data_IF_915511341720
#
_entry.id   IF_915511341720
#
_cell.length_a   1.000
_cell.length_b   1.000
_cell.length_c   1.000
_cell.angle_alpha   90.00
_cell.angle_beta   90.00
_cell.angle_gamma   90.00
#
_symmetry.space_group_name_H-M   'P 1'
#
loop_
_entity.id
_entity.type
_entity.pdbx_description
1 polymer ?
#
# COMPACT_ATOMS: atom_id res chain seq x y z
N UNK A 1 -29.67 10.08 79.05
CA UNK A 1 -28.37 10.26 79.73
C UNK A 1 -29.18 8.78 80.58
N UNK A 2 -27.90 8.27 81.08
CA UNK A 2 -28.09 7.09 81.64
C UNK A 2 -28.40 5.43 80.89
N UNK A 3 -27.83 4.48 80.23
CA UNK A 3 -27.99 3.56 80.36
C UNK A 3 -27.61 2.28 81.08
N UNK A 4 -28.16 1.42 81.49
CA UNK A 4 -27.46 0.54 81.06
C UNK A 4 -28.44 -1.54 81.13
N UNK A 5 -28.40 -2.09 80.33
CA UNK A 5 -27.98 -3.48 80.91
C UNK A 5 -29.13 -4.90 81.01
N UNK A 6 -29.22 -5.41 80.00
CA UNK A 6 -29.23 -7.76 80.26
C UNK A 6 -28.31 -8.15 79.61
N UNK A 7 -27.13 -8.68 79.60
CA UNK A 7 -26.85 -10.00 79.06
C UNK A 7 -27.51 -11.26 79.35
N UNK A 8 -28.01 -11.74 78.52
CA UNK A 8 -27.84 -13.56 78.72
C UNK A 8 -26.83 -13.83 77.45
N UNK A 9 -25.96 -14.69 77.68
CA UNK A 9 -24.35 -15.69 77.02
C UNK A 9 -24.99 -16.86 76.60
N UNK A 10 -23.99 -17.21 76.25
CA UNK A 10 -24.01 -18.56 75.27
C UNK A 10 -24.40 -19.85 74.22
N UNK A 11 -24.24 -19.64 73.46
CA UNK A 11 -23.09 -20.54 72.73
C UNK A 11 -22.23 -20.30 71.84
N UNK A 12 -21.35 -20.40 72.03
CA UNK A 12 -19.88 -20.69 71.44
C UNK A 12 -20.33 -22.07 70.33
N UNK A 13 -19.78 -21.98 68.79
CA UNK A 13 -19.38 -23.22 68.32
C UNK A 13 -18.36 -22.43 67.01
N UNK A 14 -16.92 -23.17 66.83
CA UNK A 14 -15.99 -23.12 65.86
C UNK A 14 -16.61 -22.32 64.27
N UNK A 15 -15.91 -21.31 63.97
CA UNK A 15 -14.42 -21.61 62.99
C UNK A 15 -14.94 -23.11 62.20
N UNK A 16 -14.80 -22.68 60.86
CA UNK A 16 -13.96 -21.65 59.58
C UNK A 16 -14.64 -21.99 58.53
N UNK A 17 -15.20 -21.42 57.52
CA UNK A 17 -14.41 -21.58 55.74
C UNK A 17 -14.84 -20.29 55.15
N UNK A 18 -13.55 -19.59 54.80
CA UNK A 18 -13.71 -18.61 53.69
C UNK A 18 -14.38 -19.24 52.85
N UNK A 19 -15.15 -18.03 52.30
CA UNK A 19 -15.35 -17.52 51.02
C UNK A 19 -14.69 -16.64 50.24
N UNK A 20 -13.56 -17.19 49.17
CA UNK A 20 -13.03 -16.40 48.64
C UNK A 20 -13.57 -15.34 47.95
N UNK A 21 -13.62 -14.03 48.11
CA UNK A 21 -13.80 -13.22 46.74
C UNK A 21 -13.25 -13.44 45.69
N UNK A 22 -14.53 -13.41 44.16
CA UNK A 22 -13.70 -13.48 43.13
C UNK A 22 -12.81 -12.59 43.30
N UNK A 23 -11.54 -12.79 42.58
CA UNK A 23 -9.85 -12.33 42.31
C UNK A 23 -10.48 -11.66 40.84
N UNK A 24 -10.77 -10.29 40.36
CA UNK A 24 -10.96 -9.82 39.78
C UNK A 24 -9.37 -9.37 39.24
N UNK A 25 -9.35 -10.84 38.18
CA UNK A 25 -7.77 -10.61 37.66
C UNK A 25 -8.13 -9.67 37.09
N UNK A 26 -6.06 -9.35 37.47
CA UNK A 26 -5.84 -8.03 37.20
C UNK A 26 -5.40 -8.29 35.33
N UNK A 27 -5.49 -9.35 35.20
CA UNK A 27 -5.36 -9.55 33.19
C UNK A 27 -6.52 -9.24 32.25
N UNK A 28 -7.65 -8.80 33.16
CA UNK A 28 -8.65 -8.33 32.16
C UNK A 28 -8.10 -7.11 31.98
N UNK A 29 -7.84 -6.30 30.16
CA UNK A 29 -7.59 -4.90 29.95
C UNK A 29 -9.00 -4.00 30.36
N UNK A 30 -8.92 -3.09 30.75
CA UNK A 30 -9.55 -1.88 31.24
C UNK A 30 -10.93 -2.08 30.28
N UNK A 31 -12.07 -2.18 30.44
CA UNK A 31 -13.47 -2.02 29.38
C UNK A 31 -13.38 -0.81 28.64
N UNK A 32 -12.85 0.34 28.94
CA UNK A 32 -12.40 1.30 28.23
C UNK A 32 -11.19 1.91 26.87
N UNK A 33 -10.86 0.84 26.87
CA UNK A 33 -9.75 0.60 25.71
C UNK A 33 -10.14 -0.38 24.96
N UNK A 34 -10.65 -0.79 24.74
CA UNK A 34 -11.39 -2.12 23.79
C UNK A 34 -11.67 -0.98 22.61
N UNK A 35 -11.77 -1.10 21.14
CA UNK A 35 -12.17 -0.27 20.24
C UNK A 35 -13.70 -1.02 20.34
N UNK A 36 -14.63 0.10 20.11
CA UNK A 36 -15.71 -0.04 19.85
C UNK A 36 -16.75 -0.54 18.88
N UNK A 37 -16.02 -1.00 17.53
CA UNK A 37 -16.39 -0.68 16.07
C UNK A 37 -15.29 -2.15 15.98
N UNK A 38 -16.38 -3.01 16.17
CA UNK A 38 -15.63 -4.24 16.39
C UNK A 38 -16.41 -5.57 14.93
N UNK A 39 -16.13 -4.35 13.65
CA UNK A 39 -16.79 -4.82 12.07
C UNK A 39 -15.82 -4.56 11.06
N UNK A 40 -14.39 -4.53 11.56
CA UNK A 40 -13.26 -4.86 10.62
C UNK A 40 -12.88 -6.75 10.05
N UNK A 41 -12.98 -6.48 8.29
CA UNK A 41 -12.84 -7.61 7.86
C UNK A 41 -11.34 -7.79 7.84
N UNK A 42 -10.85 -8.99 8.57
CA UNK A 42 -9.40 -9.11 8.49
C UNK A 42 -8.91 -9.57 6.99
N UNK A 43 -8.19 -9.02 7.00
CA UNK A 43 -7.35 -9.36 5.18
C UNK A 43 -5.69 -9.77 5.83
N UNK A 44 -4.89 -10.47 4.98
CA UNK A 44 -3.60 -10.97 4.76
C UNK A 44 -2.79 -9.53 5.34
N UNK A 45 -3.45 -8.71 4.36
CA UNK A 45 -2.70 -7.25 4.29
C UNK A 45 -3.33 -5.76 5.15
N UNK A 46 -4.28 -6.46 6.05
CA UNK A 46 -4.59 -5.74 7.64
C UNK A 46 -6.23 -5.46 7.38
N UNK A 47 -7.10 -4.48 8.24
CA UNK A 47 -8.13 -4.76 8.14
C UNK A 47 -8.77 -3.94 7.59
N UNK A 48 -9.87 -4.24 6.93
CA UNK A 48 -10.79 -3.49 6.00
C UNK A 48 -12.06 -3.28 6.19
N UNK A 49 -12.64 -1.97 6.19
CA UNK A 49 -14.34 -1.88 6.37
C UNK A 49 -14.74 -2.63 5.66
N UNK A 50 -15.80 -3.57 6.21
CA UNK A 50 -17.09 -3.98 5.89
C UNK A 50 -17.67 -3.35 3.78
N UNK A 51 -18.06 -3.95 3.33
CA UNK A 51 -18.84 -2.93 2.10
C UNK A 51 -20.20 -2.28 2.61
N UNK A 52 -21.02 -2.39 3.49
CA UNK A 52 -22.17 -2.33 4.33
C UNK A 52 -21.97 -1.00 4.72
N UNK A 53 -20.68 -0.83 5.76
CA UNK A 53 -20.39 0.21 6.29
C UNK A 53 -19.87 1.92 5.85
N UNK A 54 -19.27 1.70 4.36
CA UNK A 54 -19.33 2.26 3.30
C UNK A 54 -20.61 3.30 3.05
N UNK A 55 -20.39 4.70 3.09
CA UNK A 55 -21.26 5.31 2.64
C UNK A 55 -21.78 5.36 1.12
N UNK A 56 -23.06 5.33 0.94
CA UNK A 56 -23.74 5.30 -0.04
C UNK A 56 -23.16 6.18 -1.53
N UNK A 57 -22.75 7.42 -1.50
CA UNK A 57 -21.92 7.99 -2.45
C UNK A 57 -20.09 7.69 -2.37
N UNK A 58 -19.66 7.07 -1.57
CA UNK A 58 -18.36 6.38 -1.60
C UNK A 58 -18.39 4.83 -1.70
N UNK A 59 -19.23 4.09 -2.17
CA UNK A 59 -19.62 2.92 -2.69
C UNK A 59 -19.99 3.46 -4.63
N UNK A 60 -21.05 4.29 -4.80
CA UNK A 60 -20.83 4.69 -6.25
C UNK A 60 -19.97 5.25 -6.52
N UNK A 61 -18.70 6.06 -5.91
CA UNK A 61 -17.66 6.31 -6.59
C UNK A 61 -16.61 5.21 -6.73
N UNK A 62 -16.53 4.50 -5.48
CA UNK A 62 -15.50 3.54 -5.71
C UNK A 62 -15.97 2.23 -7.38
N UNK A 63 -17.30 2.44 -7.19
CA UNK A 63 -17.75 1.19 -8.52
C UNK A 63 -17.69 1.91 -10.53
N UNK A 64 -17.64 2.86 -9.80
CA UNK A 64 -17.16 3.95 -11.28
C UNK A 64 -16.15 4.30 -11.45
N UNK A 65 -14.94 4.17 -10.55
CA UNK A 65 -13.54 4.37 -10.77
C UNK A 65 -13.14 2.87 -11.01
N UNK A 66 -13.42 1.72 -10.41
CA UNK A 66 -13.20 0.45 -11.24
C UNK A 66 -13.36 0.16 -12.57
N UNK A 67 -14.78 0.59 -12.89
CA UNK A 67 -15.18 0.89 -14.11
C UNK A 67 -14.73 1.42 -15.15
N UNK A 68 -14.22 2.80 -15.07
CA UNK A 68 -13.24 3.75 -15.27
C UNK A 68 -12.27 3.44 -15.42
N UNK A 69 -11.54 2.27 -14.54
CA UNK A 69 -9.86 2.08 -14.81
C UNK A 69 -10.10 1.10 -15.51
N UNK A 70 -11.20 -0.14 -15.54
CA UNK A 70 -11.33 -1.11 -16.64
C UNK A 70 -11.28 -0.85 -17.95
N UNK A 71 -12.38 -0.09 -18.34
CA UNK A 71 -12.59 0.62 -19.40
C UNK A 71 -10.87 1.00 -19.90
N UNK A 72 -10.70 2.02 -19.27
CA UNK A 72 -9.15 2.37 -20.15
C UNK A 72 -7.71 1.64 -19.90
N UNK A 73 -8.05 0.34 -19.43
CA UNK A 73 -7.55 -0.66 -19.46
C UNK A 73 -7.60 -1.34 -20.88
N UNK A 74 -9.13 -1.75 -21.01
CA UNK A 74 -9.34 -2.21 -21.95
C UNK A 74 -8.89 -1.54 -23.46
N UNK A 75 -9.26 -0.50 -23.51
CA UNK A 75 -8.55 0.63 -24.25
C UNK A 75 -7.19 0.96 -24.84
N UNK A 76 -6.46 0.35 -23.74
CA UNK A 76 -5.09 0.16 -24.05
C UNK A 76 -4.33 -1.00 -24.36
N UNK A 77 -5.37 -1.96 -24.12
CA UNK A 77 -4.66 -3.22 -24.84
C UNK A 77 -5.87 -3.36 -26.16
N UNK A 78 -6.30 -2.88 -26.31
CA UNK A 78 -6.70 -2.47 -28.17
C UNK A 78 -5.86 -1.61 -28.75
N UNK A 79 -4.83 -0.84 -28.25
CA UNK A 79 -4.08 -0.44 -28.72
C UNK A 79 -2.89 -0.81 -29.12
N UNK A 80 -2.23 -1.79 -27.95
CA UNK A 80 -1.66 -2.27 -27.78
C UNK A 80 -1.67 -3.53 -29.01
N UNK A 81 -2.88 -3.93 -29.25
CA UNK A 81 -2.80 -5.13 -30.49
C UNK A 81 -2.35 -4.12 -31.55
N UNK A 82 -2.65 -3.15 -31.85
CA UNK A 82 -2.34 -2.57 -33.36
C UNK A 82 -0.96 -1.63 -33.24
N UNK A 83 -0.70 -1.35 -32.38
CA UNK A 83 0.57 -0.60 -32.09
C UNK A 83 2.16 -1.45 -32.91
N UNK A 84 2.88 -1.17 -33.56
CA UNK A 84 4.39 -1.23 -34.01
C UNK A 84 5.27 -1.03 -32.52
N UNK A 85 6.83 -1.91 -32.15
CA UNK A 85 7.26 -2.57 -30.86
C UNK A 85 7.52 -1.10 -30.21
N UNK A 86 7.66 0.20 -30.97
CA UNK A 86 8.74 1.28 -29.98
C UNK A 86 7.63 1.86 -28.84
N UNK A 87 5.92 2.05 -29.37
CA UNK A 87 4.67 2.28 -28.61
C UNK A 87 4.54 0.96 -27.49
N UNK A 88 4.88 -0.25 -27.75
CA UNK A 88 4.48 -1.40 -26.99
C UNK A 88 5.04 -0.95 -25.64
N UNK A 89 6.22 -0.98 -25.38
CA UNK A 89 6.80 -0.34 -23.87
C UNK A 89 6.01 0.09 -23.16
N UNK A 90 5.40 1.21 -23.66
CA UNK A 90 4.78 2.56 -23.08
C UNK A 90 3.55 1.94 -22.60
N UNK A 91 3.23 1.11 -23.67
CA UNK A 91 1.50 0.59 -23.93
C UNK A 91 1.33 -0.23 -22.36
N UNK A 92 2.57 -0.55 -22.44
CA UNK A 92 2.78 -2.09 -21.07
C UNK A 92 3.16 -1.40 -19.66
N UNK A 93 4.12 -0.16 -19.77
CA UNK A 93 3.57 0.33 -18.52
C UNK A 93 2.84 1.19 -17.68
N UNK A 94 2.27 1.94 -18.93
CA UNK A 94 0.68 2.26 -18.73
C UNK A 94 -0.52 1.12 -18.26
N UNK A 95 -0.42 0.07 -19.15
CA UNK A 95 -1.28 -1.29 -17.86
C UNK A 95 -0.87 -1.72 -16.53
N UNK A 96 0.47 -1.76 -16.69
CA UNK A 96 0.96 -2.32 -15.27
C UNK A 96 0.66 -0.81 -14.18
N UNK A 97 0.55 0.09 -14.52
CA UNK A 97 0.37 1.02 -13.85
C UNK A 97 -1.35 1.48 -13.61
N UNK A 98 -1.59 1.04 -14.40
CA UNK A 98 -3.65 1.02 -14.49
C UNK A 98 -4.26 -0.46 -13.43
N UNK A 99 -2.92 -1.43 -13.92
CA UNK A 99 -3.87 -2.39 -12.07
C UNK A 99 -3.46 -1.85 -11.01
N UNK A 100 -1.80 -1.14 -10.75
CA UNK A 100 -2.08 -0.80 -9.22
C UNK A 100 -2.75 0.19 -9.04
N UNK A 101 -3.16 1.23 -10.09
CA UNK A 101 -4.36 1.96 -9.28
C UNK A 101 -5.31 1.23 -8.92
N UNK A 102 -5.91 0.01 -9.60
CA UNK A 102 -7.26 -0.56 -8.90
C UNK A 102 -6.48 -0.75 -7.61
N UNK A 103 -5.72 -1.78 -7.56
CA UNK A 103 -5.28 -1.69 -5.98
C UNK A 103 -5.17 -0.53 -5.04
N UNK A 104 -4.89 0.37 -5.56
CA UNK A 104 -4.20 1.86 -4.77
C UNK A 104 -5.92 2.14 -4.30
N UNK A 105 -6.74 2.53 -5.18
CA UNK A 105 -7.84 2.91 -5.06
C UNK A 105 -8.72 1.99 -4.20
N UNK A 106 -8.68 0.79 -3.73
CA UNK A 106 -9.41 -0.46 -3.43
C UNK A 106 -8.71 -0.13 -1.92
N UNK A 107 -7.53 -0.27 -2.10
CA UNK A 107 -6.64 -0.32 -0.24
C UNK A 107 -6.92 1.17 0.04
N UNK A 108 -7.15 1.91 -0.83
CA UNK A 108 -7.29 3.87 -0.03
C UNK A 108 -8.66 3.76 0.16
N UNK A 109 -9.38 3.51 -0.07
CA UNK A 109 -11.10 3.54 0.31
C UNK A 109 -11.24 2.36 1.54
N UNK A 110 -10.88 1.00 0.89
CA UNK A 110 -11.87 -0.27 2.11
C UNK A 110 -11.19 -0.07 3.08
N UNK A 111 -9.63 0.82 3.04
CA UNK A 111 -8.68 0.73 4.29
C UNK A 111 -8.19 2.37 4.65
N UNK A 112 -9.20 2.84 4.29
CA UNK A 112 -8.71 4.46 4.30
C UNK A 112 -7.49 5.34 4.49
N UNK A 113 -6.18 4.13 3.75
CA UNK A 113 -5.16 4.70 3.82
C UNK A 113 -4.41 5.45 2.68
N UNK A 114 -4.12 6.84 3.42
CA UNK A 114 -4.16 8.21 2.90
C UNK A 114 -2.99 8.11 1.78
N UNK A 115 -2.17 7.26 2.46
CA UNK A 115 -0.68 7.09 1.61
C UNK A 115 -1.41 6.30 0.49
N UNK A 116 -2.30 4.99 -0.02
CA UNK A 116 -2.38 4.54 -1.22
C UNK A 116 -2.94 5.74 -2.23
N UNK A 117 -3.78 6.46 -1.19
CA UNK A 117 -5.26 7.48 -2.07
C UNK A 117 -4.56 8.73 -2.78
N UNK A 118 -3.18 9.08 -1.99
CA UNK A 118 -2.60 10.31 -2.70
C UNK A 118 -1.55 9.54 -4.37
N UNK A 119 -1.06 8.21 -3.94
CA UNK A 119 -0.44 7.43 -4.93
C UNK A 119 -1.14 7.33 -5.93
N UNK A 120 -2.68 7.27 -5.60
CA UNK A 120 -3.61 6.65 -7.04
C UNK A 120 -3.67 8.11 -7.68
N UNK A 121 -3.82 9.15 -6.66
CA UNK A 121 -3.77 11.16 -6.94
C UNK A 121 -2.88 11.10 -8.33
N UNK A 122 -1.24 10.75 -7.59
CA UNK A 122 -0.15 10.73 -8.48
C UNK A 122 -0.47 10.01 -9.73
N UNK A 123 -0.66 9.17 -9.56
CA UNK A 123 -1.01 7.85 -10.80
C UNK A 123 -1.93 8.41 -11.98
N UNK A 124 -2.67 9.16 -11.71
CA UNK A 124 -3.40 9.27 -12.38
C UNK A 124 -3.31 10.40 -13.42
N UNK A 125 -2.91 11.64 -12.16
CA UNK A 125 -2.60 12.44 -12.52
C UNK A 125 -1.00 12.30 -13.84
N UNK A 126 0.10 11.07 -13.43
CA UNK A 126 0.66 10.76 -14.46
C UNK A 126 0.04 10.45 -15.75
N UNK A 127 -1.23 9.58 -16.02
CA UNK A 127 -1.26 9.29 -17.16
C UNK A 127 -2.67 10.21 -17.68
N UNK A 128 -2.99 11.16 -16.87
CA UNK A 128 -3.37 12.34 -17.79
C UNK A 128 -2.42 13.31 -18.29
N UNK A 129 -1.48 13.40 -17.83
CA UNK A 129 -0.26 14.56 -18.00
C UNK A 129 0.40 13.56 -19.59
N UNK A 130 0.55 12.00 -19.42
CA UNK A 130 0.91 11.12 -20.32
C UNK A 130 -0.13 11.61 -22.03
N UNK A 131 -1.07 11.22 -21.70
CA UNK A 131 -2.14 12.03 -22.61
C UNK A 131 -2.41 13.36 -23.24
N UNK A 132 -1.47 14.11 -22.50
CA UNK A 132 -1.53 15.64 -23.19
C UNK A 132 -0.60 15.53 -23.66
N UNK A 133 0.94 14.99 -23.58
CA UNK A 133 1.97 14.93 -24.21
C UNK A 133 1.39 14.01 -25.35
N UNK A 134 1.10 13.19 -25.46
CA UNK A 134 0.52 11.82 -26.65
C UNK A 134 -0.30 12.94 -27.28
N UNK A 135 -1.03 14.16 -27.38
CA UNK A 135 -1.75 14.44 -28.14
C UNK A 135 -1.34 15.93 -29.05
N UNK A 136 -0.10 16.50 -28.02
CA UNK A 136 0.53 17.19 -28.60
C UNK A 136 1.43 16.89 -29.36
N UNK A 137 1.77 15.89 -29.56
CA UNK A 137 2.98 15.67 -29.88
C UNK A 137 2.56 14.98 -31.70
N UNK A 138 0.96 14.47 -31.23
CA UNK A 138 0.71 13.84 -32.68
C UNK A 138 0.42 14.50 -33.74
N UNK A 139 0.93 14.38 -35.06
CA UNK A 139 0.24 15.10 -36.41
C UNK A 139 -0.73 15.43 -36.23
N UNK A 140 -1.32 15.87 -37.11
CA UNK A 140 -2.80 16.77 -37.20
C UNK A 140 -3.62 15.74 -37.86
N UNK A 141 -3.20 14.52 -38.54
CA UNK A 141 -3.84 13.32 -39.41
C UNK A 141 -4.43 12.35 -38.21
N UNK A 142 -4.02 12.55 -37.91
CA UNK A 142 -4.46 11.35 -36.71
C UNK A 142 -5.12 11.77 -35.62
N UNK A 143 -5.23 13.22 -35.61
CA UNK A 143 -6.29 13.85 -34.07
C UNK A 143 -7.18 13.80 -33.78
N UNK A 144 -8.45 13.38 -34.82
CA UNK A 144 -9.54 13.08 -34.99
C UNK A 144 -10.05 11.67 -33.95
N UNK A 145 -8.92 10.82 -34.65
CA UNK A 145 -9.23 9.43 -33.88
C UNK A 145 -9.12 9.42 -32.24
N UNK A 146 -7.60 10.20 -32.00
CA UNK A 146 -7.16 10.02 -30.24
C UNK A 146 -7.71 11.62 -29.39
N UNK A 147 -8.43 12.31 -30.55
CA UNK A 147 -9.42 13.69 -29.36
C UNK A 147 -10.44 12.70 -28.93
N UNK A 148 -11.09 11.64 -28.97
CA UNK A 148 -12.05 11.34 -28.20
C UNK A 148 -11.73 10.09 -27.01
N UNK A 149 -10.85 9.21 -26.91
CA UNK A 149 -9.76 8.85 -26.09
C UNK A 149 -9.51 10.02 -24.86
N UNK A 150 -8.55 11.03 -25.52
CA UNK A 150 -7.75 11.84 -24.84
C UNK A 150 -9.05 12.81 -23.84
N UNK A 151 -9.96 13.44 -24.65
CA UNK A 151 -11.08 14.00 -23.82
C UNK A 151 -11.70 12.87 -22.79
N UNK A 152 -12.09 11.49 -22.46
CA UNK A 152 -12.29 10.73 -22.24
C UNK A 152 -11.66 10.60 -20.71
N UNK A 153 -10.16 10.45 -20.74
CA UNK A 153 -9.15 9.91 -20.11
C UNK A 153 -8.97 11.50 -18.96
N UNK A 154 -8.91 12.72 -19.32
CA UNK A 154 -8.86 13.64 -18.87
C UNK A 154 -10.25 14.14 -18.04
N UNK A 155 -11.20 13.86 -18.80
CA UNK A 155 -12.84 14.10 -17.69
C UNK A 155 -12.81 13.07 -16.71
N UNK A 156 -12.93 11.82 -17.15
CA UNK A 156 -12.59 10.63 -16.27
C UNK A 156 -11.41 10.87 -15.26
N UNK A 157 -10.07 11.02 -15.44
CA UNK A 157 -8.87 11.77 -14.29
C UNK A 157 -9.15 12.61 -13.51
N UNK A 158 -9.93 13.59 -14.10
CA UNK A 158 -10.23 14.87 -13.31
C UNK A 158 -11.23 14.22 -12.49
N UNK A 159 -12.20 13.50 -12.46
CA UNK A 159 -13.31 13.14 -11.68
C UNK A 159 -12.43 12.60 -10.50
N UNK A 160 -11.71 11.28 -11.11
CA UNK A 160 -11.43 10.68 -10.17
C UNK A 160 -10.28 11.39 -8.97
N UNK A 161 -9.40 12.07 -9.66
CA UNK A 161 -8.48 13.34 -8.89
C UNK A 161 -8.98 14.16 -7.60
N UNK A 162 -10.22 15.11 -8.18
CA UNK A 162 -11.27 15.50 -7.57
C UNK A 162 -12.11 15.03 -6.16
N UNK A 163 -12.67 13.57 -6.84
CA UNK A 163 -13.11 12.97 -5.69
C UNK A 163 -12.08 12.22 -4.74
N UNK A 164 -10.91 12.08 -5.08
CA UNK A 164 -9.81 11.37 -4.64
C UNK A 164 -9.48 12.30 -3.45
N UNK A 165 -8.72 13.52 -3.80
CA UNK A 165 -8.42 15.05 -3.10
C UNK A 165 -9.52 15.13 -1.77
N UNK A 166 -10.93 14.89 -2.24
CA UNK A 166 -11.87 15.26 -0.98
C UNK A 166 -11.93 14.19 -0.32
N UNK A 167 -11.89 12.89 -0.42
CA UNK A 167 -11.60 11.59 0.79
C UNK A 167 -10.44 11.90 1.41
N UNK A 168 -9.44 12.45 0.68
CA UNK A 168 -8.01 12.53 1.40
C UNK A 168 -7.95 13.64 2.90
N UNK A 169 -9.01 14.52 2.73
CA UNK A 169 -8.84 15.64 3.13
C UNK A 169 -10.19 15.50 4.53
N UNK A 170 -10.72 14.00 4.07
CA UNK A 170 -11.57 13.80 5.10
C UNK A 170 -11.43 13.25 6.61
N UNK A 171 -11.77 12.79 7.35
CA UNK A 171 -10.97 11.98 8.63
C UNK A 171 -10.93 10.94 8.50
N UNK A 172 -9.68 10.58 8.90
CA UNK A 172 -9.79 9.06 8.56
C UNK A 172 -9.58 8.24 10.32
N UNK A 173 -10.84 7.54 10.28
CA UNK A 173 -11.52 7.50 11.56
C UNK A 173 -10.84 5.91 11.78
N UNK A 174 -9.88 5.54 10.73
CA UNK A 174 -9.41 4.01 10.67
C UNK A 174 -7.99 3.33 11.81
N UNK A 175 -7.31 4.63 12.12
CA UNK A 175 -6.33 4.83 12.53
C UNK A 175 -7.04 4.89 14.33
N UNK A 176 -8.00 5.43 14.30
CA UNK A 176 -8.74 5.35 15.89
C UNK A 176 -9.38 4.28 15.81
N UNK A 177 -10.22 3.87 15.34
CA UNK A 177 -10.89 2.30 15.05
C UNK A 177 -9.67 1.41 15.54
N UNK A 178 -8.55 1.52 15.35
CA UNK A 178 -7.24 -0.17 15.49
C UNK A 178 -6.67 0.51 16.67
N UNK A 179 -6.24 1.68 16.52
CA UNK A 179 -5.56 2.22 17.70
C UNK A 179 -6.07 2.23 19.25
N UNK A 180 -7.46 2.77 19.41
CA UNK A 180 -7.85 3.37 19.92
C UNK A 180 -7.74 4.50 20.42
N UNK A 181 -7.65 4.99 21.55
CA UNK A 181 -6.91 6.40 22.45
C UNK A 181 -5.47 6.36 22.15
N UNK A 182 -4.91 5.64 22.28
CA UNK A 182 -3.52 5.29 22.42
C UNK A 182 -2.69 6.30 21.32
N UNK A 183 -2.38 6.94 21.59
CA UNK A 183 -1.37 8.15 19.84
C UNK A 183 -0.23 6.92 19.47
N UNK A 184 0.61 6.13 20.32
CA UNK A 184 1.54 5.55 20.08
C UNK A 184 1.20 4.13 19.00
N UNK A 185 -0.29 3.77 19.26
CA UNK A 185 -0.75 3.00 18.80
C UNK A 185 -1.30 3.17 17.75
N UNK A 186 -1.62 4.30 17.30
CA UNK A 186 -1.98 5.06 16.04
C UNK A 186 -0.98 5.38 14.97
N UNK A 187 0.54 5.72 15.41
CA UNK A 187 1.48 5.90 14.93
C UNK A 187 2.02 4.88 14.54
N UNK A 188 1.65 3.69 15.11
CA UNK A 188 2.47 2.53 14.71
C UNK A 188 1.91 1.91 13.70
N UNK A 189 0.38 2.31 13.58
CA UNK A 189 -0.61 2.00 12.50
C UNK A 189 -0.46 2.23 10.92
N UNK A 190 -0.01 4.05 11.16
CA UNK A 190 0.50 4.88 10.26
C UNK A 190 1.78 4.67 9.80
N UNK A 191 2.71 4.25 10.56
CA UNK A 191 4.33 3.81 10.03
C UNK A 191 3.56 1.94 9.40
N UNK A 192 2.97 1.42 9.94
CA UNK A 192 3.15 -0.01 9.51
C UNK A 192 2.32 0.01 7.41
N UNK A 193 0.86 1.24 7.41
CA UNK A 193 0.63 1.47 6.70
C UNK A 193 1.64 2.50 5.86
N UNK A 194 2.51 2.79 5.63
CA UNK A 194 3.29 3.52 5.05
C UNK A 194 4.16 2.52 4.49
N UNK A 195 4.86 1.94 5.30
CA UNK A 195 5.67 0.36 5.09
C UNK A 195 5.23 -0.26 3.87
N UNK A 196 3.89 -0.56 4.46
CA UNK A 196 2.88 -1.88 3.21
C UNK A 196 2.91 -1.02 1.78
N UNK A 197 2.27 0.59 1.74
CA UNK A 197 2.27 1.24 0.72
C UNK A 197 3.60 1.31 -0.36
N UNK A 198 4.29 1.39 0.67
CA UNK A 198 6.22 1.84 0.21
C UNK A 198 6.48 0.48 -0.36
N UNK A 199 6.01 -0.82 0.13
CA UNK A 199 6.57 -1.84 -0.87
C UNK A 199 5.83 -2.34 -1.63
N UNK A 200 4.36 -1.60 -2.22
CA UNK A 200 3.73 -2.08 -3.39
C UNK A 200 4.04 -0.78 -4.36
N UNK A 201 4.58 -0.12 -3.91
CA UNK A 201 4.81 1.38 -5.00
C UNK A 201 6.09 0.75 -5.43
N UNK A 202 7.35 0.01 -4.40
CA UNK A 202 8.42 -0.22 -5.14
C UNK A 202 8.19 -1.49 -5.85
N UNK A 203 7.48 -2.45 -6.07
CA UNK A 203 6.98 -3.47 -6.63
C UNK A 203 6.59 -2.41 -7.60
N UNK A 204 5.65 -2.13 -8.47
CA UNK A 204 5.52 -1.45 -9.47
C UNK A 204 6.50 -0.82 -10.04
N UNK A 205 7.62 0.14 -9.42
CA UNK A 205 8.27 0.89 -9.87
C UNK A 205 9.10 0.00 -10.56
N UNK A 206 9.61 -1.27 -10.08
CA UNK A 206 10.83 -2.53 -10.58
C UNK A 206 10.39 -3.01 -11.46
N UNK A 207 8.92 -3.35 -11.43
CA UNK A 207 7.82 -4.31 -12.76
C UNK A 207 7.91 -3.27 -14.03
N UNK A 208 8.25 -1.43 -13.62
CA UNK A 208 8.29 -0.79 -14.99
C UNK A 208 9.37 -0.61 -14.89
N UNK A 209 10.29 -0.47 -14.36
CA UNK A 209 11.86 -0.33 -14.63
C UNK A 209 12.09 -1.68 -15.85
N UNK A 210 11.77 -2.99 -14.89
CA UNK A 210 11.94 -4.44 -15.55
C UNK A 210 11.54 -4.40 -17.11
N UNK A 211 10.45 -3.54 -17.35
CA UNK A 211 9.97 -3.18 -19.00
C UNK A 211 10.77 -2.35 -19.50
N UNK A 212 10.75 -1.87 -19.06
CA UNK A 212 12.02 -0.30 -19.89
C UNK A 212 13.25 -0.77 -20.21
N UNK A 213 13.99 -1.86 -18.76
CA UNK A 213 15.33 -2.18 -19.74
C UNK A 213 14.91 -3.47 -20.68
N UNK A 214 13.87 -3.80 -20.67
CA UNK A 214 13.87 -4.91 -22.16
C UNK A 214 14.31 -4.08 -23.07
N UNK A 215 13.43 -3.13 -23.14
CA UNK A 215 13.15 -2.16 -24.63
C UNK A 215 14.74 -1.59 -25.00
N UNK A 216 15.26 -1.55 -24.04
CA UNK A 216 16.28 -0.73 -24.29
C UNK A 216 17.43 -1.64 -24.80
N UNK A 217 17.41 -3.14 -24.04
CA UNK A 217 18.44 -4.29 -24.84
C UNK A 217 17.85 -4.88 -25.92
N UNK A 218 17.90 -3.79 -27.06
CA UNK A 218 16.78 -4.35 -28.11
C UNK A 218 17.41 -5.82 -29.29
N UNK A 219 18.55 -6.58 -28.76
CA UNK A 219 18.22 -8.06 -29.02
C UNK A 219 17.91 -8.97 -27.47
N UNK A 220 17.14 -9.55 -27.83
CA UNK A 220 16.47 -10.61 -26.81
C UNK A 220 17.30 -12.06 -27.19
N UNK A 221 18.29 -11.63 -26.40
CA UNK A 221 19.12 -13.00 -26.06
C UNK A 221 18.48 -13.60 -24.86
N UNK A 222 18.25 -14.82 -24.93
CA UNK A 222 17.32 -15.91 -24.45
C UNK A 222 17.90 -15.71 -22.88
N UNK A 223 19.27 -15.13 -22.73
CA UNK A 223 19.99 -14.51 -21.26
C UNK A 223 19.13 -14.13 -20.75
N UNK A 224 18.34 -12.45 -21.53
CA UNK A 224 17.94 -10.96 -21.02
C UNK A 224 16.81 -11.52 -20.51
N UNK A 225 15.52 -12.58 -21.45
CA UNK A 225 14.70 -13.03 -20.65
C UNK A 225 14.75 -13.71 -19.77
N UNK A 226 15.67 -14.50 -19.46
CA UNK A 226 15.75 -15.08 -18.02
C UNK A 226 16.17 -14.77 -17.07
N UNK A 227 17.05 -13.47 -17.30
CA UNK A 227 17.19 -12.55 -16.26
C UNK A 227 15.99 -11.91 -15.46
N UNK A 228 15.22 -11.36 -16.50
CA UNK A 228 13.93 -10.69 -16.60
C UNK A 228 13.16 -11.29 -15.37
N UNK A 229 12.83 -12.63 -15.84
CA UNK A 229 12.13 -13.74 -15.34
C UNK A 229 12.14 -13.69 -14.04
N UNK A 230 13.77 -13.99 -13.67
CA UNK A 230 14.25 -14.06 -12.16
C UNK A 230 14.08 -12.84 -11.40
N UNK A 231 14.48 -11.53 -12.27
CA UNK A 231 14.15 -10.07 -11.40
C UNK A 231 12.81 -10.25 -10.98
N UNK A 232 11.72 -10.41 -11.99
CA UNK A 232 10.35 -10.15 -11.44
C UNK A 232 9.93 -11.16 -10.14
N UNK A 233 10.69 -12.76 -10.46
CA UNK A 233 10.28 -13.69 -9.18
C UNK A 233 10.80 -13.64 -7.95
N UNK A 234 12.22 -12.55 -7.96
CA UNK A 234 13.02 -11.69 -6.98
C UNK A 234 11.97 -10.87 -6.49
N UNK A 235 11.37 -10.23 -7.46
CA UNK A 235 10.60 -8.79 -6.51
C UNK A 235 9.80 -9.62 -6.22
N UNK A 236 8.72 -10.30 -6.48
CA UNK A 236 7.52 -11.54 -5.97
C UNK A 236 8.26 -11.89 -4.74
N UNK A 237 8.85 -12.54 -4.25
CA UNK A 237 9.45 -13.11 -3.46
C UNK A 237 9.91 -12.42 -2.34
N UNK A 238 10.55 -10.95 -2.58
CA UNK A 238 10.71 -10.03 -1.85
C UNK A 238 9.45 -9.05 -1.06
N UNK A 239 8.65 -8.79 -1.74
CA UNK A 239 7.46 -8.56 -0.99
C UNK A 239 6.61 -9.28 -0.23
N UNK A 240 6.62 -10.79 -0.77
CA UNK A 240 5.84 -11.90 0.00
C UNK A 240 7.08 -11.90 1.77
N UNK A 241 8.06 -11.63 1.30
CA UNK A 241 9.02 -11.51 2.94
C UNK A 241 8.85 -10.44 3.55
N UNK A 242 8.55 -9.49 2.82
CA UNK A 242 8.33 -7.83 3.66
C UNK A 242 7.18 -7.45 4.16
N UNK A 243 5.88 -8.26 4.03
CA UNK A 243 4.66 -8.50 3.81
C UNK A 243 4.74 -9.47 5.11
N UNK A 244 5.27 -10.39 5.17
CA UNK A 244 5.23 -12.08 6.27
C UNK A 244 6.22 -11.42 7.27
N UNK A 245 7.63 -10.43 6.87
CA UNK A 245 8.01 -9.96 8.38
C UNK A 245 6.91 -8.47 9.42
N UNK A 246 6.29 -7.63 8.37
CA UNK A 246 5.72 -7.06 8.83
C UNK A 246 4.52 -7.41 9.81
N UNK A 247 3.95 -8.02 9.17
CA UNK A 247 2.91 -8.78 9.83
C UNK A 247 2.50 -9.62 11.36
N UNK A 248 4.01 -10.23 10.75
CA UNK A 248 4.28 -11.85 11.89
C UNK A 248 5.14 -10.91 12.78
N UNK A 249 5.80 -9.47 12.91
CA UNK A 249 6.37 -8.87 13.48
C UNK A 249 7.70 -9.87 13.76
N UNK A 250 7.84 -10.39 12.75
CA UNK A 250 9.49 -11.13 12.74
C UNK A 250 10.76 -10.61 12.78
N UNK A 251 11.84 -10.12 13.81
CA UNK A 251 12.88 -9.44 13.96
C UNK A 251 13.89 -10.42 12.77
N UNK A 252 14.14 -11.46 12.59
CA UNK A 252 15.08 -11.94 11.42
C UNK A 252 14.50 -11.90 10.15
N UNK A 253 13.39 -12.14 10.00
CA UNK A 253 12.66 -12.15 8.30
C UNK A 253 12.83 -10.37 7.96
N UNK A 254 12.55 -9.43 8.97
CA UNK A 254 13.08 -8.04 8.68
C UNK A 254 14.58 -7.59 8.26
N UNK A 255 15.41 -8.67 9.28
CA UNK A 255 17.04 -8.61 8.43
C UNK A 255 16.89 -8.67 7.16
N UNK A 256 16.42 -10.23 7.06
CA UNK A 256 16.51 -10.92 5.64
C UNK A 256 15.92 -9.81 4.25
N UNK A 257 14.94 -9.32 4.85
CA UNK A 257 14.07 -7.80 3.99
C UNK A 257 15.15 -7.16 3.67
N UNK A 258 15.69 -6.80 4.65
CA UNK A 258 16.42 -5.51 3.85
C UNK A 258 17.93 -6.16 3.67
N UNK A 259 18.49 -7.24 3.72
CA UNK A 259 19.98 -7.87 2.73
C UNK A 259 19.19 -7.93 1.25
N UNK A 260 18.17 -8.88 1.12
CA UNK A 260 17.19 -8.52 -0.17
C UNK A 260 17.06 -7.69 -0.94
N UNK A 261 16.97 -6.45 -0.11
CA UNK A 261 16.75 -5.17 -1.01
C UNK A 261 18.14 -4.55 -1.39
N UNK A 262 19.57 -4.98 -0.93
CA UNK A 262 20.83 -4.61 -0.91
C UNK A 262 21.93 -4.44 -2.40
N UNK A 263 20.79 -5.54 -2.90
CA UNK A 263 21.72 -6.05 -4.32
C UNK A 263 21.15 -4.74 -5.13
N UNK A 264 19.53 -4.57 -5.19
CA UNK A 264 18.79 -3.81 -5.94
C UNK A 264 19.04 -2.23 -6.18
N UNK A 265 19.74 -1.70 -4.34
CA UNK A 265 20.29 -0.66 -4.20
C UNK A 265 21.34 -0.37 -5.17
N UNK A 266 22.26 -1.20 -5.16
CA UNK A 266 23.69 -1.67 -5.29
C UNK A 266 22.98 -1.16 -7.14
N UNK A 267 22.68 -2.33 -7.91
CA UNK A 267 22.17 -2.39 -9.00
C UNK A 267 21.62 -1.04 -9.65
N UNK A 268 20.44 0.26 -8.86
CA UNK A 268 20.12 0.90 -9.23
C UNK A 268 21.38 1.87 -9.49
N UNK A 269 21.84 2.58 -8.40
CA UNK A 269 23.05 2.82 -8.38
C UNK A 269 24.18 2.67 -9.29
N UNK A 270 24.23 1.77 -9.84
CA UNK A 270 24.88 0.85 -11.54
C UNK A 270 24.49 1.81 -12.38
N UNK A 271 23.21 1.36 -12.41
CA UNK A 271 22.45 1.46 -13.60
C UNK A 271 22.84 3.21 -13.91
N UNK A 272 22.20 4.20 -12.65
CA UNK A 272 22.40 5.28 -12.86
C UNK A 272 24.13 6.15 -13.37
N UNK A 273 25.08 5.17 -12.51
CA UNK A 273 26.06 5.69 -13.01
C UNK A 273 26.70 5.41 -14.66
N UNK A 274 26.06 4.24 -15.32
CA UNK A 274 25.90 3.74 -16.17
C UNK A 274 25.45 4.34 -17.51
N UNK A 275 24.29 5.35 -17.21
CA UNK A 275 23.56 6.05 -17.80
C UNK A 275 24.16 7.22 -17.68
N UNK A 276 24.63 7.77 -16.90
CA UNK A 276 25.57 9.29 -16.32
C UNK A 276 26.41 9.68 -17.42
N UNK A 277 27.68 8.64 -17.26
CA UNK A 277 28.74 8.16 -17.97
C UNK A 277 28.18 8.00 -19.41
N UNK A 278 27.19 7.54 -20.15
CA UNK A 278 26.80 7.19 -21.25
C UNK A 278 26.23 8.73 -22.11
N UNK A 279 25.48 9.66 -20.88
CA UNK A 279 24.78 10.30 -20.98
C UNK A 279 25.22 11.94 -22.43
N UNK A 280 24.44 11.37 -23.56
CA UNK A 280 24.46 12.35 -24.52
C UNK A 280 25.69 11.53 -25.71
N UNK A 281 26.05 10.37 -25.77
CA UNK A 281 26.68 9.88 -26.31
C UNK A 281 25.88 8.70 -27.46
N UNK A 282 24.83 8.70 -26.94
CA UNK A 282 23.53 8.35 -27.66
C UNK A 282 22.63 8.35 -28.62
N UNK A 283 21.79 7.86 -29.20
CA UNK A 283 20.77 8.39 -30.48
C UNK A 283 19.72 8.86 -29.48
N UNK A 284 18.87 8.21 -28.40
CA UNK A 284 17.29 8.14 -27.56
C UNK A 284 17.45 8.73 -26.19
N UNK A 285 17.96 10.33 -25.52
CA UNK A 285 17.51 11.23 -24.91
C UNK A 285 16.36 10.53 -24.33
N UNK A 286 15.38 10.60 -24.92
CA UNK A 286 14.16 10.23 -24.26
C UNK A 286 13.93 8.98 -23.40
N UNK A 287 14.71 7.84 -23.64
CA UNK A 287 14.59 6.57 -23.00
C UNK A 287 15.99 6.50 -21.90
N UNK A 288 16.92 7.10 -21.79
CA UNK A 288 17.73 7.55 -20.66
C UNK A 288 17.36 8.09 -20.00
N UNK A 289 16.64 9.45 -19.86
CA UNK A 289 15.94 10.02 -18.89
C UNK A 289 14.39 9.10 -18.53
N UNK A 290 14.08 8.55 -18.92
CA UNK A 290 13.08 7.50 -18.13
C UNK A 290 13.64 6.72 -17.72
N UNK A 291 14.54 5.93 -17.61
CA UNK A 291 15.38 5.73 -16.55
C UNK A 291 16.10 6.27 -15.70
N UNK A 292 16.78 6.58 -16.00
CA UNK A 292 17.36 8.27 -14.70
C UNK A 292 15.72 8.31 -13.60
N UNK A 293 14.91 9.13 -14.25
CA UNK A 293 14.01 9.54 -13.56
C UNK A 293 13.27 7.98 -12.85
N UNK A 294 13.24 7.26 -13.51
CA UNK A 294 12.30 5.77 -12.75
C UNK A 294 13.86 5.30 -11.53
N UNK A 295 14.84 4.99 -12.02
CA UNK A 295 15.83 5.11 -10.81
C UNK A 295 16.18 5.81 -9.52
N UNK A 296 15.64 7.25 -10.16
CA UNK A 296 15.63 8.45 -8.29
C UNK A 296 14.69 7.83 -7.67
N UNK A 297 13.21 7.84 -8.52
CA UNK A 297 12.23 7.72 -7.95
C UNK A 297 11.88 6.39 -7.07
N UNK A 298 12.42 5.00 -7.69
CA UNK A 298 12.97 3.76 -7.06
C UNK A 298 13.64 4.10 -5.86
N UNK A 299 14.81 4.40 -5.64
CA UNK A 299 15.75 5.01 -4.67
C UNK A 299 14.94 5.91 -3.39
N UNK A 300 14.36 6.93 -3.70
CA UNK A 300 13.42 7.60 -3.08
C UNK A 300 12.17 6.83 -2.35
N UNK A 301 11.67 5.95 -2.98
CA UNK A 301 10.80 4.99 -2.31
C UNK A 301 11.84 3.74 -1.44
N UNK A 302 12.36 3.23 -2.02
CA UNK A 302 13.42 2.36 -0.66
C UNK A 302 13.68 3.26 0.19
N UNK A 303 14.20 4.58 0.51
CA UNK A 303 14.30 5.34 1.01
C UNK A 303 13.14 5.48 2.58
N UNK A 304 12.17 5.62 2.39
CA UNK A 304 11.15 6.00 2.81
C UNK A 304 10.48 4.75 3.13
N UNK A 305 10.94 3.38 2.74
CA UNK A 305 10.07 1.86 3.05
C UNK A 305 11.23 1.86 4.11
N UNK A 306 12.63 2.02 3.94
CA UNK A 306 14.01 1.25 5.29
C UNK A 306 13.86 2.65 6.27
N UNK A 307 13.18 3.30 6.08
CA UNK A 307 12.84 4.55 7.21
C UNK A 307 11.38 3.97 7.97
N UNK A 308 10.43 3.83 6.97
CA UNK A 308 9.14 3.34 7.94
C UNK A 308 9.14 2.05 8.95
N UNK A 309 10.12 0.96 7.76
CA UNK A 309 11.05 -0.26 8.64
C UNK A 309 11.07 -0.44 9.64
N UNK A 310 12.06 0.83 9.89
CA UNK A 310 12.81 1.04 11.03
C UNK A 310 12.30 1.63 12.37
N UNK A 311 11.26 2.15 12.07
CA UNK A 311 9.91 2.77 12.77
C UNK A 311 9.30 1.54 13.31
N UNK A 312 8.81 0.88 12.50
CA UNK A 312 7.79 -0.27 12.76
C UNK A 312 8.78 -1.14 13.62
N UNK A 313 10.15 -1.67 13.35
CA UNK A 313 10.96 -2.81 13.87
C UNK A 313 11.07 -2.42 15.21
N UNK A 314 11.51 -1.12 15.72
CA UNK A 314 11.49 -0.69 16.72
C UNK A 314 10.44 -0.64 17.98
N UNK A 315 9.34 -1.41 17.01
CA UNK A 315 7.60 -0.96 17.50
C UNK A 315 7.09 -2.39 17.92
N UNK A 316 8.01 -3.14 17.32
CA UNK A 316 7.51 -5.22 17.48
C UNK A 316 7.37 -5.49 18.83
N UNK A 317 6.79 -6.28 19.13
CA UNK A 317 5.58 -6.55 20.31
C UNK A 317 5.43 -5.73 21.25
N UNK A 318 5.12 -4.70 20.96
CA UNK A 318 3.89 -3.53 21.69
C UNK A 318 2.65 -4.23 21.31
N UNK A 319 2.04 -5.36 21.08
CA UNK A 319 0.64 -5.60 20.59
C UNK A 319 -0.61 -5.33 19.62
N UNK A 320 0.58 -4.13 19.13
CA UNK A 320 -0.38 -3.83 17.88
C UNK A 320 -1.09 -5.06 17.15
N UNK A 321 -0.08 -6.16 16.80
CA UNK A 321 -0.20 -7.54 15.59
C UNK A 321 -1.95 -7.89 16.70
N UNK A 322 -1.44 -8.26 17.89
CA UNK A 322 -2.99 -8.44 18.48
C UNK A 322 -4.35 -8.07 18.79
N UNK A 323 -3.81 -6.07 18.25
CA UNK A 323 -5.45 -5.79 18.19
C UNK A 323 -5.89 -5.60 16.75
N UNK A 324 -4.62 -5.77 15.85
CA UNK A 324 -5.27 -5.75 14.36
C UNK A 324 -6.21 -6.81 13.79
N UNK A 325 -5.57 -8.17 14.55
CA UNK A 325 -5.53 -9.73 14.32
C UNK A 325 -6.68 -10.28 15.75
N UNK A 326 -6.83 -9.51 16.28
CA UNK A 326 -7.99 -10.19 17.39
C UNK A 326 -9.58 -10.82 17.17
N UNK A 327 -9.73 -10.17 15.79
CA UNK A 327 -11.01 -11.32 15.16
C UNK A 327 -10.44 -12.68 14.46
N UNK A 328 -9.09 -12.60 14.16
CA UNK A 328 -8.65 -14.08 13.80
C UNK A 328 -8.47 -14.71 14.94
N UNK A 329 -9.19 -15.95 15.37
CA UNK A 329 -9.10 -16.82 16.48
C UNK A 329 -7.40 -16.87 16.03
N UNK A 330 -6.66 -17.19 17.18
CA UNK A 330 -5.29 -17.34 17.07
C UNK A 330 -4.77 -18.37 16.30
N UNK A 331 -4.30 -17.65 15.16
CA UNK A 331 -3.41 -18.37 14.26
C UNK A 331 -2.20 -18.79 15.40
N UNK A 332 -2.18 -20.12 15.76
CA UNK A 332 -0.65 -20.53 16.08
C UNK A 332 0.26 -21.12 15.40
#
# INVERSE_FOLDING_TARGET
METPGTRVLLSQSEETLDSPLPSESINSPLPNLTPRHQELIATPCGPIKRWSELSSPVKIYFCVTILSLLSVIGLTVENLFQQKDEDFTVSLIQIIGLVFCIYYVSRGILQENRQELVVFVLSIALVMLRSVINFTVLPAKQKPALLARFVLILLVGAFDVSCAVILIQSESRMAFRVGGALESLQAQYFMLNLCFSMLTFDLQAQLCLCVLLLTTTREISSLHSVFLAAGICWAILKVACGIIAILKELKPLAWIFVIQNLPEVAYLAYLLYAVITEWGQGNSYALEAAIITCSCISVMIKSVLFWALFHVYQSFGQGLRERMFSSYGRID
#
